data_IF_484919982768
#
_entry.id   IF_484919982768
#
_cell.length_a   1.000
_cell.length_b   1.000
_cell.length_c   1.000
_cell.angle_alpha   90.00
_cell.angle_beta   90.00
_cell.angle_gamma   90.00
#
_symmetry.space_group_name_H-M   'P 1'
#
loop_
_entity.id
_entity.type
_entity.pdbx_description
1 polymer ?
#
# COMPACT_ATOMS: atom_id res chain seq x y z
N UNK A 1 18.99 -0.75 4.19
CA UNK A 1 19.02 -1.94 3.75
C UNK A 1 18.76 -2.26 2.05
N UNK A 2 19.99 -3.22 2.14
CA UNK A 2 19.56 -3.15 0.30
C UNK A 2 18.52 -4.12 0.18
N UNK A 3 17.97 -3.82 -1.05
CA UNK A 3 17.12 -4.66 -1.71
C UNK A 3 17.58 -6.15 -1.37
N UNK A 4 16.47 -6.87 -1.38
CA UNK A 4 16.56 -8.53 -1.32
C UNK A 4 15.81 -9.44 -2.54
N UNK A 5 16.81 -9.17 -3.38
CA UNK A 5 16.24 -10.07 -4.76
C UNK A 5 16.05 -11.73 -4.88
N UNK A 6 15.08 -11.79 -5.69
CA UNK A 6 15.20 -13.37 -5.59
C UNK A 6 15.94 -14.00 -6.92
N UNK A 7 16.83 -13.22 -7.30
CA UNK A 7 17.81 -13.86 -8.42
C UNK A 7 18.51 -12.95 -8.84
N UNK A 8 20.10 -13.03 -9.63
CA UNK A 8 21.24 -12.57 -9.57
C UNK A 8 20.58 -11.34 -11.06
N UNK A 9 19.40 -11.74 -11.77
CA UNK A 9 19.06 -10.74 -12.97
C UNK A 9 18.20 -10.50 -12.39
N UNK A 10 17.20 -10.83 -11.19
CA UNK A 10 16.17 -9.64 -10.86
C UNK A 10 16.24 -7.85 -10.97
N UNK A 11 17.36 -7.72 -10.21
CA UNK A 11 17.92 -6.12 -10.04
C UNK A 11 17.96 -5.95 -11.48
N UNK A 12 18.47 -6.23 -11.75
CA UNK A 12 18.60 -5.70 -13.71
C UNK A 12 17.73 -5.55 -14.36
N UNK A 13 16.75 -6.54 -14.43
CA UNK A 13 15.31 -6.21 -14.70
C UNK A 13 14.28 -5.05 -14.20
N UNK A 14 14.61 -5.14 -13.02
CA UNK A 14 13.57 -4.09 -12.40
C UNK A 14 14.18 -2.56 -12.40
N UNK A 15 15.40 -2.27 -12.96
CA UNK A 15 16.06 -1.06 -13.15
C UNK A 15 15.98 -0.83 -14.39
N UNK A 16 15.89 -1.58 -15.73
CA UNK A 16 15.33 -1.91 -16.95
C UNK A 16 13.74 -1.17 -17.48
N UNK A 17 13.03 -1.73 -16.04
CA UNK A 17 11.87 -1.06 -16.52
C UNK A 17 11.51 -0.74 -14.44
N UNK A 18 11.40 0.55 -14.66
CA UNK A 18 11.39 1.07 -13.08
C UNK A 18 9.95 1.24 -13.11
N UNK A 19 8.91 0.84 -11.79
CA UNK A 19 7.83 0.49 -11.48
C UNK A 19 6.95 2.25 -11.68
N UNK A 20 7.58 3.42 -11.65
CA UNK A 20 7.13 4.32 -12.13
C UNK A 20 6.80 4.66 -13.51
N UNK A 21 7.36 4.10 -14.26
CA UNK A 21 6.96 3.91 -16.04
C UNK A 21 6.08 2.77 -16.00
N UNK A 22 5.66 1.58 -15.51
CA UNK A 22 5.10 1.27 -15.78
C UNK A 22 3.24 1.27 -15.33
N UNK A 23 3.59 2.00 -14.06
CA UNK A 23 2.50 3.01 -13.56
C UNK A 23 2.00 3.59 -14.25
N UNK A 24 3.07 5.24 -15.07
CA UNK A 24 2.54 5.63 -16.07
C UNK A 24 2.08 5.16 -17.35
N UNK A 25 2.55 4.12 -18.03
CA UNK A 25 1.62 3.48 -18.68
C UNK A 25 0.17 3.27 -18.73
N UNK A 26 0.17 2.22 -17.75
CA UNK A 26 -1.04 2.51 -17.30
C UNK A 26 -1.90 3.02 -16.85
N UNK A 27 -1.94 4.29 -16.55
CA UNK A 27 -2.49 5.37 -15.81
C UNK A 27 -2.86 6.12 -17.71
N UNK A 28 -1.65 6.30 -18.20
CA UNK A 28 -2.52 6.62 -19.96
C UNK A 28 -3.57 5.87 -20.75
N UNK A 29 -3.44 4.32 -20.32
CA UNK A 29 -4.21 3.28 -21.30
C UNK A 29 -5.41 2.77 -20.89
N UNK A 30 -5.57 3.20 -19.36
CA UNK A 30 -6.53 3.26 -18.67
C UNK A 30 -7.73 4.63 -19.33
N UNK A 31 -6.80 5.78 -19.08
CA UNK A 31 -7.58 6.83 -19.74
C UNK A 31 -8.07 7.06 -21.02
N UNK A 32 -7.19 6.35 -21.93
CA UNK A 32 -7.35 6.28 -23.66
C UNK A 32 -8.80 5.36 -23.83
N UNK A 33 -8.69 4.16 -23.07
CA UNK A 33 -9.73 3.13 -22.76
C UNK A 33 -11.21 3.58 -22.08
N UNK A 34 -10.84 5.03 -21.65
CA UNK A 34 -12.38 5.18 -20.66
C UNK A 34 -12.62 4.24 -19.76
N UNK A 35 -11.57 3.19 -18.53
CA UNK A 35 -12.29 1.99 -18.22
C UNK A 35 -13.29 2.17 -17.30
N UNK A 36 -13.86 1.32 -16.96
CA UNK A 36 -14.66 1.28 -16.16
C UNK A 36 -14.95 0.14 -14.80
N UNK A 37 -14.55 0.55 -13.77
CA UNK A 37 -15.05 -0.66 -12.65
C UNK A 37 -16.08 -0.67 -12.15
N UNK A 38 -16.48 -1.97 -12.03
CA UNK A 38 -17.77 -2.71 -11.40
C UNK A 38 -17.80 -2.43 -9.93
N UNK A 39 -18.67 -1.65 -8.93
CA UNK A 39 -18.34 -2.04 -7.60
C UNK A 39 -19.54 -3.11 -7.22
N UNK A 40 -18.51 -3.72 -6.24
CA UNK A 40 -19.70 -4.93 -6.03
C UNK A 40 -18.85 -5.76 -4.65
N UNK A 41 -19.90 -5.24 -3.72
CA UNK A 41 -19.62 -5.55 -2.38
C UNK A 41 -18.34 -4.71 -1.44
N UNK A 42 -17.27 -5.29 -1.81
CA UNK A 42 -16.08 -5.25 -0.84
C UNK A 42 -15.03 -4.88 -1.98
N UNK A 43 -15.09 -5.14 -3.14
CA UNK A 43 -14.47 -4.93 -4.45
C UNK A 43 -14.51 -4.18 -5.47
N UNK A 44 -13.80 -3.87 -5.95
CA UNK A 44 -14.12 -3.58 -7.47
C UNK A 44 -13.84 -4.37 -8.77
N UNK A 45 -14.49 -4.57 -9.85
CA UNK A 45 -14.38 -6.03 -10.98
C UNK A 45 -14.20 -4.45 -11.86
N UNK A 46 -13.09 -5.11 -12.87
CA UNK A 46 -12.37 -4.19 -14.00
C UNK A 46 -12.23 -5.53 -15.13
N UNK A 47 -12.77 -4.98 -15.78
CA UNK A 47 -12.23 -5.87 -17.45
C UNK A 47 -11.32 -5.37 -17.84
N UNK A 48 -10.05 -6.07 -18.56
CA UNK A 48 -8.96 -5.03 -19.12
C UNK A 48 -8.23 -5.87 -20.62
N UNK A 49 -7.77 -5.25 -21.21
CA UNK A 49 -7.47 -6.17 -22.49
C UNK A 49 -6.13 -6.47 -22.30
N UNK A 50 -5.38 -7.08 -23.58
CA UNK A 50 -4.45 -8.15 -23.01
C UNK A 50 -3.13 -6.87 -22.85
N UNK A 51 -2.95 -6.06 -23.09
CA UNK A 51 -2.20 -4.85 -22.98
C UNK A 51 -1.83 -4.20 -21.24
N UNK A 52 -3.48 -4.06 -21.14
CA UNK A 52 -3.83 -3.18 -19.62
C UNK A 52 -3.56 -4.37 -18.64
N UNK A 53 -3.71 -5.62 -18.87
CA UNK A 53 -3.60 -6.91 -18.27
C UNK A 53 -2.42 -7.22 -17.63
N UNK A 54 -1.26 -7.08 -18.61
CA UNK A 54 0.59 -6.84 -18.42
C UNK A 54 0.34 -5.95 -18.01
N UNK A 55 0.22 -4.69 -17.65
CA UNK A 55 0.58 -3.61 -17.27
C UNK A 55 0.03 -3.75 -15.59
N UNK A 56 -1.17 -4.26 -15.67
CA UNK A 56 -1.66 -4.87 -14.19
C UNK A 56 -0.93 -5.42 -13.70
N UNK A 57 -0.92 -6.67 -14.25
CA UNK A 57 0.53 -7.69 -13.20
C UNK A 57 1.70 -7.40 -13.55
N UNK A 58 2.03 -6.33 -13.92
CA UNK A 58 3.31 -5.25 -14.18
C UNK A 58 3.49 -4.29 -12.24
N UNK A 59 2.49 -3.64 -12.55
CA UNK A 59 2.42 -2.70 -11.34
C UNK A 59 1.70 -2.94 -10.14
N UNK A 60 1.47 -4.34 -10.16
CA UNK A 60 0.84 -5.42 -9.23
C UNK A 60 -0.75 -4.64 -8.64
N UNK A 61 -1.49 -4.66 -9.17
CA UNK A 61 -2.65 -3.72 -8.89
C UNK A 61 -3.52 -5.12 -9.49
N UNK A 62 -4.38 -4.78 -7.82
CA UNK A 62 -5.56 -5.73 -7.86
C UNK A 62 -4.93 -7.60 -8.15
N UNK A 63 -6.20 -8.49 -8.66
CA UNK A 63 -5.96 -9.90 -8.73
C UNK A 63 -6.39 -10.56 -9.99
N UNK A 64 -6.15 -11.32 -11.11
CA UNK A 64 -6.63 -11.55 -12.20
C UNK A 64 -7.98 -12.63 -11.48
N UNK A 65 -8.94 -12.78 -12.03
CA UNK A 65 -10.01 -13.85 -12.04
C UNK A 65 -9.76 -14.75 -12.95
N UNK A 66 -9.93 -15.72 -13.12
CA UNK A 66 -10.09 -17.21 -13.95
C UNK A 66 -11.51 -16.70 -14.47
N UNK A 67 -12.08 -16.49 -16.01
CA UNK A 67 -12.85 -16.64 -16.65
C UNK A 67 -12.96 -17.11 -17.50
N UNK A 68 -14.11 -17.70 -18.55
CA UNK A 68 -14.18 -18.98 -19.17
C UNK A 68 -14.27 -17.94 -20.69
N UNK A 69 -14.31 -16.39 -20.66
CA UNK A 69 -14.51 -15.92 -21.65
C UNK A 69 -12.72 -15.65 -22.54
N UNK A 70 -12.65 -15.67 -23.32
CA UNK A 70 -11.35 -15.85 -24.20
C UNK A 70 -10.51 -14.09 -24.48
N UNK A 71 -11.20 -13.68 -24.15
CA UNK A 71 -10.96 -12.49 -25.21
C UNK A 71 -11.00 -11.06 -23.70
N UNK A 72 -11.39 -11.78 -22.61
CA UNK A 72 -11.35 -10.42 -21.53
C UNK A 72 -10.70 -10.93 -20.37
N UNK A 73 -9.85 -10.14 -19.76
CA UNK A 73 -8.95 -10.52 -18.32
C UNK A 73 -9.81 -9.60 -17.13
N UNK A 74 -10.60 -10.16 -16.37
CA UNK A 74 -11.20 -9.54 -15.17
C UNK A 74 -10.16 -9.28 -14.18
N UNK A 75 -9.54 -8.18 -13.43
CA UNK A 75 -9.51 -7.70 -12.07
C UNK A 75 -10.72 -7.43 -11.37
N UNK A 76 -9.90 -8.57 -9.77
CA UNK A 76 -10.46 -7.76 -8.50
C UNK A 76 -9.58 -6.86 -8.08
N UNK A 77 -9.85 -5.68 -8.10
CA UNK A 77 -9.48 -4.47 -7.20
C UNK A 77 -9.92 -4.77 -5.60
N UNK A 78 -8.69 -4.31 -4.78
CA UNK A 78 -9.55 -3.98 -2.93
C UNK A 78 -9.99 -2.53 -3.31
N UNK A 79 -10.55 -2.25 -2.33
CA UNK A 79 -11.53 -0.84 -2.07
C UNK A 79 -10.21 0.14 -1.96
N UNK A 80 -9.57 -0.05 -1.38
CA UNK A 80 -8.17 1.12 -1.59
C UNK A 80 -7.50 0.92 -2.81
N UNK A 81 -7.27 0.31 -3.25
CA UNK A 81 -6.60 0.02 -4.99
C UNK A 81 -7.77 0.55 -6.01
N UNK A 82 -8.90 0.76 -6.01
CA UNK A 82 -9.89 1.43 -6.77
C UNK A 82 -10.99 2.58 -6.41
N UNK A 83 -10.32 2.89 -5.30
CA UNK A 83 -10.63 4.16 -5.03
C UNK A 83 -8.87 5.49 -5.15
N UNK A 84 -7.71 4.90 -5.32
CA UNK A 84 -6.51 5.31 -5.64
C UNK A 84 -6.40 5.23 -7.08
N UNK A 85 -7.00 4.26 -8.15
CA UNK A 85 -7.16 4.43 -9.44
C UNK A 85 -8.10 5.56 -10.34
N UNK A 86 -9.23 5.72 -9.01
CA UNK A 86 -10.00 6.37 -9.78
C UNK A 86 -10.24 7.95 -8.92
N UNK A 87 -9.24 8.58 -7.59
CA UNK A 87 -9.39 9.46 -7.00
C UNK A 87 -7.91 9.98 -7.27
N UNK A 88 -6.82 9.26 -7.19
CA UNK A 88 -5.63 9.81 -7.34
C UNK A 88 -4.97 9.88 -8.41
N UNK A 89 -4.88 8.56 -9.33
CA UNK A 89 -4.44 8.63 -10.44
C UNK A 89 -5.61 8.82 -11.74
N UNK A 90 -6.73 9.07 -11.43
CA UNK A 90 -7.99 9.62 -12.45
C UNK A 90 -7.92 9.21 -13.21
N UNK A 91 -7.49 7.33 -13.78
CA UNK A 91 -7.77 6.90 -14.71
C UNK A 91 -9.07 5.66 -14.79
N UNK A 92 -9.57 5.81 -14.35
CA UNK A 92 -10.56 4.50 -14.19
C UNK A 92 -12.10 5.42 -13.47
N UNK A 93 -13.62 5.11 -13.56
CA UNK A 93 -14.64 5.40 -12.95
C UNK A 93 -15.41 4.41 -12.63
N UNK A 94 -15.82 4.71 -11.69
CA UNK A 94 -16.43 3.38 -10.82
C UNK A 94 -18.39 3.35 -10.97
N UNK A 95 -18.57 2.07 -11.60
CA UNK A 95 -20.17 2.14 -11.46
C UNK A 95 -20.21 1.58 -10.35
N UNK A 96 -21.84 1.69 -10.58
CA UNK A 96 -22.86 0.66 -9.21
C UNK A 96 -23.38 -0.07 -9.85
N UNK A 97 -24.08 -0.67 -9.05
CA UNK A 97 -25.33 -2.15 -8.99
C UNK A 97 -26.34 -1.25 -10.53
N UNK A 98 -26.58 -0.18 -10.13
CA UNK A 98 -27.57 0.98 -10.91
C UNK A 98 -27.18 1.24 -12.49
N UNK A 99 -25.44 1.15 -13.02
CA UNK A 99 -24.81 1.47 -13.90
C UNK A 99 -24.72 3.10 -13.85
N UNK A 100 -25.03 2.99 -12.92
CA UNK A 100 -24.66 5.28 -12.88
C UNK A 100 -22.99 5.02 -12.05
N UNK A 101 -22.66 6.69 -12.76
CA UNK A 101 -21.13 6.44 -12.18
C UNK A 101 -20.98 6.79 -10.97
N UNK A 102 -20.54 6.33 -10.00
CA UNK A 102 -20.49 7.02 -8.65
C UNK A 102 -19.62 7.99 -8.60
N UNK A 103 -20.42 9.35 -7.85
CA UNK A 103 -19.33 10.51 -7.68
C UNK A 103 -18.29 10.07 -6.74
N UNK A 104 -17.30 10.87 -6.34
CA UNK A 104 -16.32 10.51 -5.19
C UNK A 104 -17.14 10.61 -3.81
N UNK A 105 -17.80 11.37 -3.61
CA UNK A 105 -18.35 11.33 -1.72
C UNK A 105 -19.42 10.25 -1.74
N UNK A 106 -20.10 9.60 -2.81
CA UNK A 106 -20.66 8.54 -3.13
C UNK A 106 -19.91 7.55 -2.62
N UNK A 107 -18.72 7.52 -3.35
CA UNK A 107 -17.57 6.16 -3.28
C UNK A 107 -17.23 6.22 -1.98
N UNK A 108 -16.47 7.83 -1.45
CA UNK A 108 -16.27 7.70 0.26
C UNK A 108 -17.15 7.40 0.96
N UNK A 109 -18.47 7.28 1.08
CA UNK A 109 -18.90 7.35 2.30
C UNK A 109 -19.47 5.30 1.92
N UNK A 110 -19.83 4.92 0.85
CA UNK A 110 -20.12 3.73 0.58
C UNK A 110 -18.92 3.02 0.90
N UNK A 111 -16.96 3.15 0.67
CA UNK A 111 -16.08 2.46 1.16
C UNK A 111 -15.93 2.62 2.66
N UNK A 112 -16.17 3.59 3.07
CA UNK A 112 -16.24 4.12 4.93
C UNK A 112 -17.21 2.98 5.44
N UNK A 113 -18.52 2.80 4.99
CA UNK A 113 -19.74 1.91 5.60
C UNK A 113 -19.23 0.62 5.27
N UNK A 114 -18.31 0.41 4.61
CA UNK A 114 -18.64 -1.33 4.43
C UNK A 114 -17.24 -1.38 5.24
N UNK A 115 -16.45 -0.61 5.29
CA UNK A 115 -14.91 -1.41 5.80
C UNK A 115 -14.59 -0.80 7.30
N UNK A 116 -14.31 -0.88 8.05
CA UNK A 116 -13.85 -0.07 9.28
C UNK A 116 -12.44 0.37 9.27
N UNK A 117 -12.41 1.48 9.84
CA UNK A 117 -10.82 2.14 9.13
C UNK A 117 -10.30 2.65 8.11
N UNK A 118 -11.60 2.55 6.75
CA UNK A 118 -11.20 2.33 6.06
C UNK A 118 -10.72 4.33 5.53
N UNK A 119 -10.59 5.12 5.83
CA UNK A 119 -9.96 6.30 5.81
C UNK A 119 -8.57 6.24 5.95
N UNK A 120 -8.56 5.89 7.00
CA UNK A 120 -6.72 5.72 7.59
C UNK A 120 -6.07 4.45 6.55
N UNK A 121 -6.40 3.65 6.20
CA UNK A 121 -6.17 2.45 5.79
C UNK A 121 -5.85 2.99 4.55
N UNK A 122 -6.70 3.64 3.57
CA UNK A 122 -6.97 4.04 2.21
C UNK A 122 -5.69 5.18 2.01
N UNK A 123 -5.81 6.03 3.60
CA UNK A 123 -4.49 7.54 3.34
C UNK A 123 -3.34 6.71 3.31
N UNK A 124 -3.15 5.49 4.31
CA UNK A 124 -1.91 4.79 4.00
C UNK A 124 -1.52 3.78 3.24
N UNK A 125 -2.32 3.95 2.29
CA UNK A 125 -2.09 2.52 1.16
C UNK A 125 -1.89 3.68 -0.11
N UNK A 126 -1.75 4.98 -0.02
CA UNK A 126 -1.77 6.01 -1.31
C UNK A 126 -0.67 6.17 -0.81
N UNK A 127 -0.36 6.67 0.39
CA UNK A 127 0.95 7.35 0.60
C UNK A 127 2.35 6.55 0.57
N UNK A 128 1.67 5.00 0.34
CA UNK A 128 2.96 4.16 0.26
C UNK A 128 2.87 4.05 -1.34
N UNK A 129 2.06 4.09 -1.87
CA UNK A 129 2.02 4.04 -3.80
C UNK A 129 2.44 5.52 -3.87
N UNK A 130 2.30 6.41 -3.44
CA UNK A 130 3.15 7.70 -3.88
C UNK A 130 4.09 7.82 -3.55
N UNK A 131 4.73 6.52 -2.69
CA UNK A 131 6.43 6.26 -3.01
C UNK A 131 7.00 5.80 -3.63
N UNK A 132 5.68 5.21 -4.79
CA UNK A 132 6.02 4.01 -5.73
C UNK A 132 6.43 2.24 -5.01
N UNK A 133 5.99 1.85 -3.74
CA UNK A 133 5.90 0.78 -3.28
C UNK A 133 4.79 -0.10 -4.02
N UNK A 134 5.27 -1.33 -4.25
CA UNK A 134 4.38 -1.98 -4.70
C UNK A 134 3.24 -2.50 -3.35
N UNK A 135 2.25 -2.66 -2.99
CA UNK A 135 1.74 -2.59 -1.53
C UNK A 135 0.85 -3.48 -1.91
N UNK A 136 0.42 -4.78 -1.42
CA UNK A 136 -0.74 -6.02 -1.24
C UNK A 136 -0.56 -6.20 0.48
N UNK A 137 -2.18 -6.92 0.37
CA UNK A 137 -2.60 -7.49 1.58
C UNK A 137 -1.40 -7.73 2.66
N UNK A 138 -1.37 -7.83 3.86
CA UNK A 138 -0.56 -8.22 5.21
C UNK A 138 -1.37 -9.15 6.21
N UNK A 139 -2.20 -9.84 5.53
CA UNK A 139 -2.97 -10.63 6.51
C UNK A 139 -2.00 -11.81 6.81
N UNK A 140 -1.59 -12.41 5.27
CA UNK A 140 -0.45 -13.77 5.64
C UNK A 140 0.60 -13.31 6.68
N UNK A 141 0.74 -12.07 7.07
CA UNK A 141 1.93 -11.78 8.01
C UNK A 141 1.59 -11.17 9.82
N UNK A 142 0.18 -10.78 9.78
CA UNK A 142 -0.42 -10.50 10.52
C UNK A 142 -0.11 -8.92 10.77
N UNK A 143 -0.55 -8.79 9.35
CA UNK A 143 0.01 -6.65 9.45
C UNK A 143 -1.04 -6.35 8.23
N UNK A 144 -1.10 -4.98 8.27
CA UNK A 144 -2.19 -4.43 7.05
C UNK A 144 -1.75 -4.42 5.90
N UNK A 145 -0.60 -4.32 6.00
CA UNK A 145 0.22 -4.07 4.22
C UNK A 145 1.22 -5.17 4.55
N UNK A 146 2.06 -5.52 3.50
CA UNK A 146 3.41 -5.96 2.67
C UNK A 146 3.98 -4.62 1.46
N UNK A 147 5.09 -4.38 1.87
CA UNK A 147 5.69 -3.29 0.74
C UNK A 147 6.77 -3.92 0.17
N UNK A 148 6.77 -3.67 -1.50
CA UNK A 148 7.88 -4.39 -1.64
C UNK A 148 8.18 -2.99 -2.94
N UNK A 149 9.55 -2.76 -2.69
CA UNK A 149 10.46 -2.29 -4.03
C UNK A 149 10.09 -1.99 -5.33
N UNK A 150 9.79 -3.18 -5.80
CA UNK A 150 9.30 -3.76 -7.36
C UNK A 150 8.14 -4.98 -7.03
N UNK A 151 7.93 -5.95 -8.18
CA UNK A 151 7.32 -6.83 -8.29
C UNK A 151 7.46 -8.30 -7.59
N UNK A 152 6.53 -8.45 -6.81
CA UNK A 152 6.84 -9.69 -5.38
C UNK A 152 7.52 -10.76 -6.31
N UNK A 153 7.47 -11.14 -7.95
CA UNK A 153 8.57 -12.66 -8.31
C UNK A 153 9.63 -12.21 -8.25
N UNK A 154 10.23 -10.71 -8.51
CA UNK A 154 11.34 -10.00 -8.70
C UNK A 154 12.23 -9.92 -7.29
N UNK A 155 11.66 -9.16 -6.17
CA UNK A 155 12.04 -8.81 -4.95
C UNK A 155 11.14 -9.52 -4.20
N UNK A 156 12.00 -10.00 -2.38
CA UNK A 156 10.94 -9.64 -1.32
C UNK A 156 10.62 -8.72 -1.35
N UNK A 157 9.72 -8.43 -0.16
CA UNK A 157 8.73 -7.61 0.59
C UNK A 157 10.08 -7.16 1.41
N UNK A 158 10.46 -5.53 1.77
CA UNK A 158 10.83 -4.89 2.31
C UNK A 158 10.27 -4.90 3.67
N UNK A 159 9.08 -4.06 3.80
CA UNK A 159 8.11 -3.87 5.09
C UNK A 159 6.93 -5.29 5.04
N UNK A 160 6.80 -5.20 6.30
CA UNK A 160 5.49 -5.75 6.61
C UNK A 160 4.56 -4.20 7.45
N UNK A 161 3.90 -3.84 6.95
CA UNK A 161 3.26 -2.48 7.50
C UNK A 161 1.84 -2.48 8.28
N UNK A 162 1.92 -1.94 9.18
CA UNK A 162 0.75 -1.71 10.57
C UNK A 162 0.48 -0.20 10.47
N UNK A 163 -0.54 -0.10 10.67
CA UNK A 163 -1.33 1.04 10.27
C UNK A 163 -1.71 1.71 11.84
N UNK A 164 -1.68 2.62 12.19
CA UNK A 164 -2.30 3.15 13.71
C UNK A 164 -2.74 4.30 13.28
N UNK A 165 -3.55 4.64 14.08
CA UNK A 165 -4.43 6.17 14.34
C UNK A 165 -4.74 6.16 15.80
N UNK A 166 -4.81 7.83 16.03
CA UNK A 166 -5.22 7.87 17.31
C UNK A 166 -6.26 8.70 17.95
N UNK A 167 -7.14 8.06 16.39
CA UNK A 167 -8.51 8.61 16.51
C UNK A 167 -9.45 7.77 17.38
N UNK A 168 -10.58 8.28 18.53
CA UNK A 168 -11.29 7.75 19.34
C UNK A 168 -12.48 7.21 18.64
N UNK A 169 -11.83 5.82 18.95
CA UNK A 169 -12.75 4.32 18.75
C UNK A 169 -11.76 3.92 17.80
N UNK A 170 -10.97 3.80 17.89
CA UNK A 170 -9.84 3.03 16.60
C UNK A 170 -9.94 1.42 17.22
N UNK A 171 -10.69 0.86 16.54
CA UNK A 171 -10.95 -0.81 17.71
C UNK A 171 -9.19 -2.02 16.91
N UNK A 172 -8.76 -0.66 16.02
CA UNK A 172 -7.41 -1.36 15.42
C UNK A 172 -5.66 -1.49 16.29
N UNK A 173 -7.07 -0.99 18.22
CA UNK A 173 -5.69 -0.99 19.45
C UNK A 173 -4.63 -2.25 19.09
N UNK A 174 -3.59 -2.12 18.27
CA UNK A 174 -2.58 -3.12 18.26
C UNK A 174 -1.11 -1.86 18.57
N UNK A 175 -0.41 -2.68 18.86
CA UNK A 175 1.11 -1.97 19.77
C UNK A 175 0.64 -1.25 20.83
N UNK A 176 -0.29 -1.51 21.18
CA UNK A 176 -0.86 -0.34 22.51
C UNK A 176 0.43 -1.08 24.05
N UNK A 177 0.88 -2.43 24.07
CA UNK A 177 1.76 -2.49 24.82
C UNK A 177 3.16 -3.45 24.66
N UNK A 178 3.74 -3.43 25.28
CA UNK A 178 5.14 -3.97 24.96
C UNK A 178 5.16 -5.18 24.24
N UNK A 179 4.01 -6.42 24.69
CA UNK A 179 3.75 -7.77 24.34
C UNK A 179 3.49 -7.80 22.91
N UNK A 180 2.33 -6.81 22.61
CA UNK A 180 2.05 -6.95 21.11
C UNK A 180 3.44 -6.60 19.54
N UNK A 181 4.50 -5.60 20.38
CA UNK A 181 5.83 -5.40 19.83
C UNK A 181 6.93 -6.26 19.42
N UNK A 182 6.84 -7.15 20.62
CA UNK A 182 7.20 -8.22 20.79
C UNK A 182 7.12 -9.85 19.95
N UNK A 183 5.62 -9.41 19.96
CA UNK A 183 5.04 -10.92 18.94
C UNK A 183 4.93 -10.59 17.45
N UNK A 184 4.82 -8.89 16.91
CA UNK A 184 4.92 -8.45 15.94
C UNK A 184 6.98 -8.75 15.53
N UNK A 185 7.40 -8.22 16.10
CA UNK A 185 8.59 -8.09 15.92
C UNK A 185 9.37 -9.37 16.05
N UNK A 186 8.97 -10.55 16.37
CA UNK A 186 8.94 -11.91 16.07
C UNK A 186 8.62 -12.65 15.24
N UNK A 187 7.13 -12.13 14.54
CA UNK A 187 7.00 -12.21 13.12
C UNK A 187 7.53 -12.03 12.43
N UNK A 188 7.82 -10.66 12.27
CA UNK A 188 8.49 -9.98 11.17
C UNK A 188 9.81 -10.77 10.66
N UNK A 189 10.59 -10.65 11.85
CA UNK A 189 11.76 -10.94 11.91
C UNK A 189 11.84 -12.38 11.41
N UNK A 190 11.07 -13.36 11.90
CA UNK A 190 10.33 -15.08 11.08
C UNK A 190 10.60 -15.03 9.53
N UNK A 191 10.61 -13.71 9.38
CA UNK A 191 10.01 -13.41 7.51
C UNK A 191 11.05 -12.87 6.96
N UNK A 192 12.26 -12.22 7.72
CA UNK A 192 12.93 -11.12 7.18
C UNK A 192 12.21 -10.00 7.10
N UNK A 193 11.49 -9.68 7.32
CA UNK A 193 10.75 -8.14 7.11
C UNK A 193 10.96 -7.12 8.02
N UNK A 194 11.22 -6.03 7.94
CA UNK A 194 11.33 -4.80 8.70
C UNK A 194 10.07 -4.37 8.71
N UNK A 195 9.54 -4.36 10.06
CA UNK A 195 8.04 -3.71 10.95
C UNK A 195 8.28 -1.89 10.47
N UNK A 196 7.45 -1.76 9.72
CA UNK A 196 7.06 -0.10 9.30
C UNK A 196 5.55 0.25 9.85
N UNK A 197 6.02 1.08 10.96
CA UNK A 197 4.42 1.81 11.52
C UNK A 197 4.19 3.02 11.08
N UNK A 198 3.17 2.93 10.17
CA UNK A 198 2.65 3.83 9.99
C UNK A 198 1.43 4.83 10.61
N UNK A 199 1.82 5.86 11.14
CA UNK A 199 0.92 6.94 12.17
C UNK A 199 0.04 7.77 11.01
N UNK A 200 -1.48 7.33 11.09
CA UNK A 200 -2.16 8.29 10.55
C UNK A 200 -2.69 9.46 11.19
N UNK A 201 -2.50 10.80 11.15
CA UNK A 201 -3.30 12.01 12.32
C UNK A 201 -4.58 12.08 11.49
N UNK A 202 -5.13 12.87 12.23
CA UNK A 202 -6.39 13.57 11.38
C UNK A 202 -6.30 15.45 11.81
N UNK A 203 -5.59 16.26 11.00
CA UNK A 203 -4.99 17.65 11.12
C UNK A 203 -6.98 18.28 10.95
N UNK A 204 -7.33 18.52 11.88
CA UNK A 204 -8.54 19.44 12.14
C UNK A 204 -9.85 18.60 12.14
N UNK A 205 -10.68 19.54 13.01
CA UNK A 205 -12.00 19.38 13.45
C UNK A 205 -13.25 19.36 12.38
N UNK A 206 -12.60 18.99 11.65
CA UNK A 206 -13.87 18.94 10.41
C UNK A 206 -14.86 17.78 9.75
N UNK A 207 -15.84 17.76 9.26
CA UNK A 207 -16.59 16.80 8.87
C UNK A 207 -16.02 16.06 7.54
N UNK A 208 -16.15 14.92 7.47
CA UNK A 208 -15.77 14.21 6.71
C UNK A 208 -16.09 14.05 5.30
N UNK A 209 -15.47 14.75 4.14
CA UNK A 209 -15.81 14.99 2.61
C UNK A 209 -14.68 14.17 1.96
N UNK A 210 -15.38 13.69 0.70
CA UNK A 210 -14.28 12.76 -0.32
C UNK A 210 -12.55 14.25 -0.13
N UNK A 211 -12.87 15.20 -0.45
CA UNK A 211 -12.05 15.94 -0.52
C UNK A 211 -11.23 16.28 0.76
N UNK A 212 -11.36 15.50 1.86
CA UNK A 212 -10.48 15.38 3.23
C UNK A 212 -9.62 14.71 3.45
N UNK A 213 -8.66 13.96 2.16
CA UNK A 213 -7.70 13.54 2.65
C UNK A 213 -6.19 14.02 2.52
N UNK A 214 -6.24 15.45 2.31
CA UNK A 214 -5.14 16.37 2.89
C UNK A 214 -5.24 17.04 4.46
N UNK A 215 -5.96 16.40 4.78
CA UNK A 215 -6.30 16.52 6.33
C UNK A 215 -6.01 15.77 6.84
N UNK A 216 -5.08 14.52 6.33
CA UNK A 216 -4.63 13.38 7.41
C UNK A 216 -2.85 13.71 6.62
N UNK A 217 -2.44 13.36 7.72
CA UNK A 217 -0.94 13.05 8.20
C UNK A 217 -0.62 11.97 8.36
N UNK A 218 1.07 11.62 7.93
CA UNK A 218 1.37 10.12 8.08
C UNK A 218 2.98 10.33 8.12
N UNK A 219 2.90 9.78 9.39
CA UNK A 219 4.23 9.50 10.36
C UNK A 219 4.99 8.14 9.66
N UNK A 220 5.97 8.22 9.14
CA UNK A 220 6.81 7.05 9.72
C UNK A 220 7.69 6.48 10.93
N UNK A 221 7.69 5.47 10.83
CA UNK A 221 8.58 4.81 12.25
C UNK A 221 9.05 3.15 11.99
N UNK A 222 10.16 3.14 11.52
CA UNK A 222 10.84 2.25 11.49
C UNK A 222 10.88 1.23 13.12
N UNK A 223 10.31 0.14 12.87
CA UNK A 223 10.46 -0.58 14.64
C UNK A 223 12.07 -1.99 14.08
N UNK A 224 12.44 -1.54 14.34
CA UNK A 224 13.79 -2.63 14.48
C UNK A 224 13.75 -3.67 15.86
N UNK A 225 14.53 -4.95 16.06
CA UNK A 225 15.04 -5.29 17.16
C UNK A 225 16.56 -4.09 17.39
N UNK A 226 16.60 -3.94 18.95
CA UNK A 226 18.16 -3.49 19.18
C UNK A 226 18.99 -4.48 19.84
N UNK A 227 19.81 -3.97 18.36
CA UNK A 227 21.71 -4.59 18.66
C UNK A 227 22.32 -3.79 19.50
N UNK A 228 22.94 -4.59 19.94
CA UNK A 228 23.78 -4.34 21.46
C UNK A 228 25.16 -4.01 20.28
N UNK A 229 25.58 -4.64 19.71
CA UNK A 229 26.72 -4.13 18.90
C UNK A 229 27.18 -2.68 18.03
N UNK A 230 25.91 -2.98 17.30
CA UNK A 230 25.47 -1.54 16.70
C UNK A 230 25.61 -0.24 17.88
N UNK A 231 25.22 -0.86 18.69
CA UNK A 231 25.28 0.29 20.15
C UNK A 231 26.44 0.73 20.73
N UNK A 232 27.10 -0.12 20.70
CA UNK A 232 28.50 -0.01 21.25
C UNK A 232 29.61 1.19 20.46
N UNK A 233 29.77 0.59 19.29
CA UNK A 233 30.48 1.29 18.06
C UNK A 233 30.04 2.78 18.45
N UNK A 234 28.85 3.38 18.56
CA UNK A 234 28.51 4.96 18.16
C UNK A 234 29.15 5.36 19.72
N UNK A 235 29.45 4.97 20.53
CA UNK A 235 30.10 5.53 21.99
C UNK A 235 31.65 6.02 21.31
N UNK A 236 31.99 5.09 20.94
CA UNK A 236 33.85 5.28 20.31
C UNK A 236 34.06 6.41 19.59
N UNK A 237 32.55 6.84 18.46
CA UNK A 237 33.17 8.11 17.67
C UNK A 237 32.75 9.15 18.52
N UNK A 238 31.85 9.46 19.29
CA UNK A 238 31.70 10.45 20.28
C UNK A 238 32.81 10.70 21.16
N UNK A 239 33.58 9.84 21.90
CA UNK A 239 34.52 10.04 22.64
C UNK A 239 35.62 10.38 21.86
N UNK A 240 35.69 9.97 20.39
CA UNK A 240 37.21 10.48 19.51
C UNK A 240 36.80 11.41 19.26
N UNK A 241 35.65 12.48 19.00
CA UNK A 241 35.39 14.31 18.97
C UNK A 241 35.64 15.08 20.84
N UNK A 242 35.34 14.24 21.20
CA UNK A 242 35.56 14.95 22.73
C UNK A 242 37.28 14.87 23.04
N UNK A 243 37.93 14.32 22.68
CA UNK A 243 39.33 14.36 23.19
C UNK A 243 40.56 14.81 21.68
N UNK A 244 39.77 15.58 21.23
CA UNK A 244 40.09 16.47 19.64
C UNK A 244 40.05 17.81 19.62
N UNK A 245 39.66 18.39 20.98
CA UNK A 245 39.17 19.55 21.42
C UNK A 245 40.41 20.45 22.44
#
# INVERSE_FOLDING_TARGET
MAPRWKGRAAEAKALAEPLSKIVSRLQSSLVESNCQGLLSGCSVLLAADPEQTELFNHACFGRPIITSEKDKQWFQLSLEEALYLCSVMKCIKIVGDDKCVKDEEQLWHYMTSKRACFPILFKAYSHLRMKNWVVRAGSQYGVDFVAYRHHPALVHSEYAVLVLSDEEGDRSARLRVWSDFHCTLRLCGSVAKTLLVLHVSKNGNGAMSSSSLEHYCVEERIVTRWNPEQSRENQAIVQKKLCKS
#
